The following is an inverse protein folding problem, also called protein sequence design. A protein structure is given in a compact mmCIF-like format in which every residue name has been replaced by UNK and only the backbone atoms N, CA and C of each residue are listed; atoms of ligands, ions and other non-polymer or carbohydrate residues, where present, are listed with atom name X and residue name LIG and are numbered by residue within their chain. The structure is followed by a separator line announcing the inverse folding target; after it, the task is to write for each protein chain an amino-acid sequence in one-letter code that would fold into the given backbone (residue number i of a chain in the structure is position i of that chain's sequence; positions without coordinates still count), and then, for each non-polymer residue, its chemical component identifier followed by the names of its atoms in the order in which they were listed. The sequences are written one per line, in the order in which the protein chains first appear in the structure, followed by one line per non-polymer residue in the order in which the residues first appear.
data_IF_579399739240
#
_entry.id   IF_579399739240
#
_cell.length_a   1.000
_cell.length_b   1.000
_cell.length_c   1.000
_cell.angle_alpha   90.00
_cell.angle_beta   90.00
_cell.angle_gamma   90.00
#
_symmetry.space_group_name_H-M   'P 1'
#
loop_
_entity.id
_entity.type
_entity.pdbx_description
1 polymer ?
#
# COMPACT_ATOMS: atom_id res chain seq x y z
N UNK A 1 -6.09 7.04 -4.11
CA UNK A 1 -7.42 7.28 -5.10
C UNK A 1 -8.55 6.58 -4.82
N UNK A 2 -8.65 5.57 -4.22
CA UNK A 2 -9.69 4.14 -4.30
C UNK A 2 -11.39 4.93 -4.01
N UNK A 3 -11.17 6.49 -3.10
CA UNK A 3 -12.74 6.61 -2.35
C UNK A 3 -13.74 6.18 -3.32
N UNK A 4 -14.57 5.77 -3.55
CA UNK A 4 -15.90 5.34 -3.97
C UNK A 4 -16.02 4.46 -5.29
N UNK A 5 -14.59 3.86 -5.48
CA UNK A 5 -14.58 2.90 -6.17
C UNK A 5 -15.22 1.58 -6.42
N UNK A 6 -15.75 0.62 -7.06
CA UNK A 6 -16.04 -0.74 -6.65
C UNK A 6 -14.60 -1.49 -7.33
N UNK A 7 -14.77 -2.73 -6.85
CA UNK A 7 -14.11 -3.69 -6.78
C UNK A 7 -12.78 -3.59 -8.87
N UNK A 8 -13.88 -4.06 -8.98
CA UNK A 8 -13.65 -4.26 -10.64
C UNK A 8 -12.64 -2.84 -11.26
N UNK A 9 -13.43 -1.75 -10.88
CA UNK A 9 -12.51 -0.65 -11.09
C UNK A 9 -10.92 -0.06 -10.41
N UNK A 10 -10.94 -0.94 -9.37
CA UNK A 10 -9.62 -0.69 -8.81
C UNK A 10 -8.52 -1.38 -9.26
N UNK A 11 -9.12 -3.03 -10.18
CA UNK A 11 -8.16 -4.07 -10.75
C UNK A 11 -7.52 -2.74 -11.97
N UNK A 12 -8.72 -2.00 -12.71
CA UNK A 12 -8.58 -0.83 -14.04
C UNK A 12 -7.45 0.25 -13.79
N UNK A 13 -7.91 0.74 -12.44
CA UNK A 13 -6.93 1.85 -11.63
C UNK A 13 -5.18 0.91 -11.85
N UNK A 14 -5.27 0.15 -11.15
CA UNK A 14 -3.72 -0.23 -10.37
C UNK A 14 -3.21 -0.88 -11.97
N UNK A 15 -4.19 -1.31 -13.07
CA UNK A 15 -3.39 -1.45 -14.22
C UNK A 15 -2.91 -0.13 -14.93
N UNK A 16 -3.25 1.04 -14.57
CA UNK A 16 -3.19 2.32 -15.46
C UNK A 16 -1.80 2.69 -14.49
N UNK A 17 -1.83 3.04 -13.40
CA UNK A 17 -0.57 2.86 -12.73
C UNK A 17 0.94 2.36 -13.12
N UNK A 18 0.46 0.45 -12.86
CA UNK A 18 1.60 0.38 -13.73
C UNK A 18 1.92 0.67 -15.19
N UNK A 19 0.96 1.01 -15.64
CA UNK A 19 1.65 0.91 -17.26
C UNK A 19 2.46 2.58 -16.98
N UNK A 20 1.57 3.36 -16.36
CA UNK A 20 3.02 5.02 -16.26
C UNK A 20 3.85 4.17 -15.25
N UNK A 21 4.00 3.23 -14.62
CA UNK A 21 5.62 3.36 -13.77
C UNK A 21 6.70 2.28 -14.83
N UNK A 22 6.00 1.44 -15.66
CA UNK A 22 6.38 0.71 -16.94
C UNK A 22 6.97 1.76 -17.66
N UNK A 23 6.44 2.89 -18.32
CA UNK A 23 6.87 3.81 -18.91
C UNK A 23 7.79 4.66 -18.24
N UNK A 24 8.97 4.17 -17.17
CA UNK A 24 9.78 5.11 -16.73
C UNK A 24 9.26 5.78 -15.67
N UNK A 25 8.12 6.19 -15.54
CA UNK A 25 7.84 7.31 -14.52
C UNK A 25 7.67 6.77 -13.04
N UNK A 26 8.25 7.46 -12.08
CA UNK A 26 7.58 7.38 -10.95
C UNK A 26 6.16 7.71 -10.17
N UNK A 27 5.87 6.81 -10.21
CA UNK A 27 4.49 6.92 -9.54
C UNK A 27 4.09 6.89 -8.35
N UNK A 28 4.24 7.86 -7.06
CA UNK A 28 3.21 7.94 -5.84
C UNK A 28 2.35 8.68 -5.34
N UNK A 29 1.82 7.20 -4.27
CA UNK A 29 0.22 7.74 -3.69
C UNK A 29 0.41 6.98 -2.91
N UNK A 30 -0.84 8.22 -2.33
CA UNK A 30 -1.51 7.68 -0.43
C UNK A 30 -2.89 7.50 -0.74
N UNK A 31 -2.59 5.61 -0.20
CA UNK A 31 -3.60 4.85 0.19
C UNK A 31 -4.00 3.96 1.46
N UNK A 32 -4.78 3.62 1.77
CA UNK A 32 -4.80 2.79 2.50
C UNK A 32 -5.82 1.49 2.36
N UNK A 33 -6.16 1.19 0.96
CA UNK A 33 -6.48 0.09 0.32
C UNK A 33 -5.64 -0.74 0.20
N UNK A 34 -5.90 -1.89 0.71
CA UNK A 34 -4.32 -2.77 0.67
C UNK A 34 -4.76 -4.27 -0.67
N UNK A 35 -5.88 -3.62 -1.68
CA UNK A 35 -5.72 -4.23 -2.37
C UNK A 35 -4.72 -3.26 -3.35
N UNK A 36 -4.72 -2.02 -3.24
CA UNK A 36 -3.68 -1.30 -3.92
C UNK A 36 -2.21 -1.74 -3.55
N UNK A 37 -2.34 -1.01 -1.85
CA UNK A 37 -1.07 -1.49 -1.08
C UNK A 37 -0.25 -2.32 -1.34
N UNK A 38 -0.94 -3.76 -1.42
CA UNK A 38 -0.16 -4.72 -2.17
C UNK A 38 0.20 -5.32 -3.39
N UNK A 39 0.09 -4.46 -4.20
CA UNK A 39 0.21 -4.45 -5.58
C UNK A 39 1.72 -3.04 -5.88
N UNK A 40 1.80 -2.28 -4.45
CA UNK A 40 3.13 -1.53 -4.79
C UNK A 40 4.59 -2.05 -4.78
N UNK A 41 5.45 -1.39 -5.47
CA UNK A 41 6.85 -2.42 -5.39
C UNK A 41 7.41 -1.70 -4.13
N UNK A 42 7.01 -0.68 -3.54
CA UNK A 42 7.55 0.11 -2.28
C UNK A 42 6.68 1.09 -1.63
N UNK A 43 6.75 0.53 -0.27
CA UNK A 43 5.41 0.60 0.63
C UNK A 43 6.78 1.88 1.73
N UNK A 44 5.87 3.18 1.85
CA UNK A 44 6.41 4.15 2.80
C UNK A 44 5.32 4.33 4.06
N UNK A 45 5.19 3.38 5.16
CA UNK A 45 4.35 3.53 6.30
C UNK A 45 4.44 4.56 7.39
N UNK A 46 3.58 5.45 7.39
CA UNK A 46 3.63 6.57 8.55
C UNK A 46 2.55 5.75 9.88
N UNK A 47 3.49 6.17 10.84
CA UNK A 47 2.39 6.19 12.33
C UNK A 47 3.39 6.55 13.43
N UNK A 48 3.47 5.73 14.49
CA UNK A 48 2.19 4.83 14.67
C UNK A 48 0.90 5.14 14.72
N UNK A 49 0.63 6.73 15.43
CA UNK A 49 -0.70 6.80 15.75
C UNK A 49 -0.85 7.92 14.26
N UNK A 50 -2.52 8.52 14.90
CA UNK A 50 -2.68 9.51 14.12
C UNK A 50 -2.59 10.92 14.84
N UNK A 51 -2.40 12.13 14.24
CA UNK A 51 -2.15 13.37 14.94
C UNK A 51 -1.14 13.52 15.48
N UNK A 52 -0.79 14.25 17.04
CA UNK A 52 0.59 14.44 17.43
C UNK A 52 0.97 13.31 18.04
N UNK A 53 0.69 12.36 17.83
CA UNK A 53 0.86 11.10 18.22
C UNK A 53 1.87 10.05 17.13
N UNK A 54 1.53 10.70 15.95
CA UNK A 54 2.04 10.21 14.40
C UNK A 54 3.17 10.86 13.94
N UNK A 55 3.21 10.66 12.71
CA UNK A 55 4.30 11.61 11.92
C UNK A 55 5.83 11.17 12.12
N UNK A 56 5.62 9.67 11.98
CA UNK A 56 7.11 9.06 12.21
C UNK A 56 6.89 8.17 11.03
N UNK A 57 8.46 7.68 10.02
CA UNK A 57 8.35 6.68 9.08
C UNK A 57 8.65 5.20 9.88
N UNK A 58 7.48 4.32 10.20
CA UNK A 58 7.77 3.35 11.49
C UNK A 58 8.14 1.83 10.44
N UNK A 59 8.22 1.98 9.12
CA UNK A 59 8.84 0.91 7.97
C UNK A 59 8.83 1.32 6.66
N UNK A 60 9.49 0.89 5.86
CA UNK A 60 10.05 0.92 4.89
C UNK A 60 10.26 -0.09 4.32
N UNK A 61 9.74 -0.42 2.67
CA UNK A 61 10.34 -1.58 2.30
C UNK A 61 9.46 -2.25 1.15
N UNK A 62 9.86 -3.18 0.45
CA UNK A 62 8.24 -4.17 -0.19
C UNK A 62 7.27 -4.79 0.57
N UNK A 63 6.32 -4.89 -0.28
CA UNK A 63 4.82 -5.17 0.59
C UNK A 63 5.31 -6.56 1.47
N UNK A 64 5.97 -7.60 0.80
CA UNK A 64 6.16 -8.27 2.17
C UNK A 64 7.56 -8.12 3.02
N UNK A 65 8.13 -7.42 3.52
CA UNK A 65 8.97 -6.32 4.56
C UNK A 65 7.81 -5.84 5.58
N UNK A 66 7.09 -4.73 5.21
CA UNK A 66 6.33 -4.24 5.64
C UNK A 66 5.26 -4.92 6.10
N UNK A 67 4.59 -6.20 5.49
CA UNK A 67 4.31 -7.60 6.60
C UNK A 67 4.54 -8.15 7.54
N UNK A 68 6.09 -8.10 7.47
CA UNK A 68 7.46 -8.38 9.05
C UNK A 68 7.29 -7.65 10.00
N UNK A 69 6.54 -6.39 9.56
CA UNK A 69 7.15 -5.21 10.50
C UNK A 69 5.85 -5.31 11.53
N UNK A 70 6.40 -5.81 13.02
CA UNK A 70 5.58 -5.29 13.97
C UNK A 70 5.04 -3.99 14.60
N UNK A 71 5.65 -2.67 14.46
CA UNK A 71 5.61 -1.85 14.46
C UNK A 71 4.30 -1.23 13.57
N UNK A 72 3.89 -1.69 12.29
CA UNK A 72 3.74 -1.37 11.40
C UNK A 72 2.07 -1.66 11.61
N UNK A 73 0.65 -0.71 11.55
CA UNK A 73 -0.54 -1.51 11.53
C UNK A 73 -0.97 -1.85 10.04
N UNK A 74 -0.45 -1.19 8.91
CA UNK A 74 -0.51 -1.44 7.92
C UNK A 74 0.09 -3.10 7.49
N UNK A 75 1.47 -3.45 7.92
CA UNK A 75 1.78 -4.41 7.91
C UNK A 75 0.91 -5.65 8.27
N UNK A 76 -0.09 -5.54 9.54
CA UNK A 76 -0.39 -6.84 10.45
C UNK A 76 -1.39 -7.07 9.21
N UNK A 77 -2.20 -6.18 8.63
CA UNK A 77 -3.24 -6.53 7.52
C UNK A 77 -2.97 -6.77 6.72
N UNK A 78 -1.60 -6.22 6.14
CA UNK A 78 -1.43 -6.54 4.65
C UNK A 78 -0.79 -7.89 4.69
N UNK A 79 -0.54 -8.21 5.77
CA UNK A 79 -0.25 -10.01 5.73
C UNK A 79 -1.12 -11.01 5.79
N UNK A 80 -1.94 -10.86 6.07
CA UNK A 80 -3.39 -11.07 6.03
C UNK A 80 -3.77 -11.11 4.51
N UNK A 81 -3.76 -10.08 3.89
CA UNK A 81 -4.20 -9.93 2.13
C UNK A 81 -3.11 -11.32 1.39
N UNK A 82 -1.34 -11.09 1.73
CA UNK A 82 -0.29 -11.25 1.27
C UNK A 82 -0.97 -13.03 1.07
N UNK A 83 -1.27 -13.51 2.00
CA UNK A 83 -1.50 -14.84 2.61
C UNK A 83 -2.70 -15.85 1.76
N UNK A 84 -3.55 -14.97 1.62
CA UNK A 84 -4.77 -15.25 1.02
C UNK A 84 -4.46 -15.55 -0.33
N UNK A 85 -4.12 -14.92 -1.43
CA UNK A 85 -3.61 -15.53 -2.59
C UNK A 85 -4.40 -15.02 -3.68
N UNK A 86 -4.84 -14.45 -4.12
CA UNK A 86 -6.20 -14.33 -5.13
C UNK A 86 -5.87 -14.68 -6.89
#
# INVERSE_FOLDING_TARGET
PTTGLHTADVDKLILILQRLAEGGNTVIIIEHNLDIIKTADYILDLGPEGGHRGGQVIALGTPEEIACSESSYTGLFLKGVLERGY
#
